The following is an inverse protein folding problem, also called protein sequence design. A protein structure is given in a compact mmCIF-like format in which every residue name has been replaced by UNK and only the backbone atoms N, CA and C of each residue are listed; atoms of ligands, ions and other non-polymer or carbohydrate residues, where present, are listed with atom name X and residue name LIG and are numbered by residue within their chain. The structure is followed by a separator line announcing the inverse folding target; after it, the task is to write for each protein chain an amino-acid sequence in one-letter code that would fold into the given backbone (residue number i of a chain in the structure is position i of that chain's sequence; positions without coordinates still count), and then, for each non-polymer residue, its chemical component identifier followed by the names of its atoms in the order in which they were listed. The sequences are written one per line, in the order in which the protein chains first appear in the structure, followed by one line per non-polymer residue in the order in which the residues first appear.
data_IF_385443991132
#
_entry.id   IF_385443991132
#
_cell.length_a   1.000
_cell.length_b   1.000
_cell.length_c   1.000
_cell.angle_alpha   90.00
_cell.angle_beta   90.00
_cell.angle_gamma   90.00
#
_symmetry.space_group_name_H-M   'P 1'
#
loop_
_entity.id
_entity.type
_entity.pdbx_description
1 polymer ?
#
# COMPACT_ATOMS: atom_id res chain seq x y z
N UNK A 1 0.56 -6.60 -15.80
CA UNK A 1 2.30 -7.18 -14.85
C UNK A 1 2.22 -6.24 -13.93
N UNK A 2 2.28 -6.87 -12.58
CA UNK A 2 2.81 -6.17 -11.24
C UNK A 2 3.82 -5.50 -10.95
N UNK A 3 4.80 -5.15 -11.93
CA UNK A 3 5.43 -4.28 -11.84
C UNK A 3 4.84 -3.13 -12.54
N UNK A 4 3.92 -3.09 -13.50
CA UNK A 4 3.04 -2.10 -14.36
C UNK A 4 1.98 -1.21 -13.08
N UNK A 5 1.88 -2.61 -12.22
CA UNK A 5 0.36 -1.80 -11.45
C UNK A 5 1.44 -1.31 -10.07
N UNK A 6 2.76 -1.56 -9.89
CA UNK A 6 3.50 -0.78 -8.06
C UNK A 6 3.92 0.50 -9.48
N UNK A 7 5.06 0.47 -10.85
CA UNK A 7 4.95 1.42 -11.32
C UNK A 7 3.84 2.39 -11.50
N UNK A 8 2.14 2.54 -11.36
CA UNK A 8 1.57 3.44 -11.83
C UNK A 8 1.14 3.93 -10.28
N UNK A 9 0.97 3.08 -8.73
CA UNK A 9 0.80 3.11 -8.17
C UNK A 9 1.67 4.53 -7.69
N UNK A 10 3.29 3.91 -7.86
CA UNK A 10 4.13 5.03 -7.87
C UNK A 10 3.89 6.21 -8.34
N UNK A 11 3.63 6.36 -9.35
CA UNK A 11 3.49 7.22 -10.59
C UNK A 11 2.48 8.26 -10.02
N UNK A 12 1.06 7.92 -9.44
CA UNK A 12 -0.04 8.72 -8.58
C UNK A 12 0.40 9.16 -7.57
N UNK A 13 1.01 8.44 -6.62
CA UNK A 13 1.54 9.10 -5.60
C UNK A 13 2.63 10.47 -5.50
N UNK A 14 3.79 10.53 -6.85
CA UNK A 14 4.62 11.50 -7.46
C UNK A 14 3.61 12.33 -7.90
N UNK A 15 3.42 11.94 -9.33
CA UNK A 15 2.29 13.19 -9.30
C UNK A 15 1.47 13.87 -8.26
N UNK A 16 0.91 13.46 -7.62
CA UNK A 16 -0.09 14.47 -6.66
C UNK A 16 1.18 15.04 -5.68
N UNK A 17 2.25 14.43 -5.01
CA UNK A 17 2.95 14.53 -4.10
C UNK A 17 3.76 16.17 -4.78
N UNK A 18 4.06 15.74 -6.12
CA UNK A 18 4.95 16.81 -6.71
C UNK A 18 4.14 18.27 -6.66
N UNK A 19 2.39 17.77 -7.23
CA UNK A 19 1.97 19.23 -7.28
C UNK A 19 1.53 20.04 -5.93
N UNK A 20 1.16 18.92 -5.37
CA UNK A 20 1.18 19.64 -3.82
C UNK A 20 2.77 19.72 -3.11
N UNK A 21 3.22 19.93 -3.18
CA UNK A 21 5.11 20.15 -3.31
C UNK A 21 5.26 19.25 -1.94
N UNK A 22 4.13 17.87 -1.59
CA UNK A 22 4.60 17.06 -0.12
C UNK A 22 5.86 16.45 -0.35
N UNK A 23 6.26 16.63 1.14
CA UNK A 23 7.75 15.61 1.62
C UNK A 23 7.65 14.77 2.66
N UNK A 24 7.85 14.23 2.49
CA UNK A 24 7.56 13.15 4.09
C UNK A 24 8.45 13.97 5.45
N UNK A 25 7.85 13.71 6.37
CA UNK A 25 8.32 14.71 7.44
C UNK A 25 8.19 13.88 8.82
N UNK A 26 8.63 13.07 9.52
CA UNK A 26 8.84 12.50 10.74
C UNK A 26 8.23 13.15 11.87
N UNK A 27 8.52 14.94 12.02
CA UNK A 27 8.43 15.50 12.92
C UNK A 27 6.43 15.49 12.88
N UNK A 28 6.15 15.46 11.40
CA UNK A 28 4.40 15.97 11.19
C UNK A 28 3.90 14.88 11.02
N UNK A 29 4.23 13.68 11.64
CA UNK A 29 3.77 12.26 11.22
C UNK A 29 2.68 11.91 12.39
N UNK A 30 1.29 11.84 11.55
CA UNK A 30 0.05 11.68 11.89
C UNK A 30 -0.47 10.15 12.89
N UNK A 31 -0.51 10.14 14.18
CA UNK A 31 -0.22 9.36 15.13
C UNK A 31 -1.59 7.94 14.08
N UNK A 32 -1.44 6.72 14.24
CA UNK A 32 -2.31 5.22 13.87
C UNK A 32 -3.14 6.03 14.23
N UNK A 33 -3.48 6.30 15.71
CA UNK A 33 -4.93 6.18 16.24
C UNK A 33 -6.17 7.48 15.30
N UNK A 34 -4.91 8.31 14.86
CA UNK A 34 -6.03 10.06 14.47
C UNK A 34 -6.02 9.34 12.99
N UNK A 35 -5.81 8.49 12.40
CA UNK A 35 -5.99 8.16 10.65
C UNK A 35 -7.02 7.61 10.74
N UNK A 36 -8.09 7.69 9.33
CA UNK A 36 -9.00 7.06 8.89
C UNK A 36 -8.68 5.81 9.25
N UNK A 37 -9.65 4.76 9.47
CA UNK A 37 -10.19 3.25 9.19
C UNK A 37 -9.05 2.67 7.87
N UNK A 38 -9.83 2.95 6.85
CA UNK A 38 -8.69 2.47 5.75
C UNK A 38 -7.51 3.03 5.63
N UNK A 39 -6.73 4.10 6.36
CA UNK A 39 -5.31 4.00 6.48
C UNK A 39 -4.82 2.53 7.11
N UNK A 40 -5.50 2.87 8.73
CA UNK A 40 -5.20 1.82 9.54
C UNK A 40 -5.54 0.29 8.71
N UNK A 41 -6.74 0.24 8.05
CA UNK A 41 -6.60 -1.24 7.86
C UNK A 41 -4.80 -1.28 6.58
N UNK A 42 -5.00 -0.73 5.64
CA UNK A 42 -3.55 -0.64 5.07
C UNK A 42 -2.43 -0.33 5.79
N UNK A 43 -1.98 -0.20 6.83
CA UNK A 43 -1.02 -0.23 7.54
C UNK A 43 -0.76 -1.36 8.36
N UNK A 44 -1.80 -2.06 9.01
CA UNK A 44 -2.44 -3.14 9.69
C UNK A 44 -1.32 -4.05 8.42
N UNK A 45 -2.39 -4.56 7.40
CA UNK A 45 -1.89 -4.85 6.13
C UNK A 45 -0.48 -5.42 5.47
N UNK A 46 -0.07 -4.17 5.75
CA UNK A 46 1.37 -3.88 5.50
C UNK A 46 2.57 -4.98 6.67
N UNK A 47 1.91 -4.54 8.07
CA UNK A 47 2.64 -5.41 9.36
C UNK A 47 2.87 -6.73 9.05
N UNK A 48 1.07 -7.14 8.71
CA UNK A 48 0.92 -8.72 8.57
C UNK A 48 1.78 -8.91 6.81
N UNK A 49 2.37 -8.35 5.87
CA UNK A 49 3.66 -8.02 4.65
C UNK A 49 4.44 -8.36 5.60
N UNK A 50 5.30 -7.47 5.90
CA UNK A 50 6.58 -7.22 6.71
C UNK A 50 6.99 -8.71 7.38
N UNK A 51 5.84 -9.10 8.64
CA UNK A 51 6.23 -10.59 9.10
C UNK A 51 6.41 -11.72 8.24
N UNK A 52 5.03 -11.71 7.30
CA UNK A 52 5.21 -12.81 6.26
C UNK A 52 6.19 -13.05 5.32
N UNK A 53 6.87 -11.95 4.59
CA UNK A 53 8.01 -12.12 3.77
C UNK A 53 9.01 -12.28 4.60
N UNK A 54 9.35 -11.81 6.00
CA UNK A 54 10.52 -11.92 6.71
C UNK A 54 10.53 -13.61 6.80
N UNK A 55 9.71 -13.95 7.42
CA UNK A 55 9.75 -15.39 7.54
C UNK A 55 9.64 -16.51 5.85
N UNK A 56 9.28 -15.95 4.92
CA UNK A 56 9.47 -16.52 3.98
C UNK A 56 10.89 -16.24 3.66
N UNK A 57 11.29 -15.21 3.45
CA UNK A 57 13.04 -15.46 3.65
C UNK A 57 13.64 -15.72 4.52
N UNK A 58 13.10 -16.44 6.02
CA UNK A 58 14.03 -17.21 6.67
C UNK A 58 13.55 -18.61 6.15
N UNK A 59 13.00 -19.10 5.47
CA UNK A 59 12.38 -20.18 5.52
C UNK A 59 13.02 -20.40 3.80
N UNK A 60 13.74 -19.70 3.23
CA UNK A 60 14.59 -19.96 1.74
C UNK A 60 13.40 -19.83 0.58
N UNK A 61 12.36 -19.38 0.83
CA UNK A 61 11.03 -19.47 -0.01
C UNK A 61 10.40 -18.14 -0.97
N UNK A 62 11.76 -17.62 -1.52
CA UNK A 62 11.29 -16.20 -2.33
C UNK A 62 10.68 -16.54 -2.74
N UNK A 63 9.73 -17.45 -3.69
CA UNK A 63 8.60 -17.09 -4.49
C UNK A 63 7.36 -16.88 -3.65
N UNK A 64 7.37 -17.40 -2.53
CA UNK A 64 5.86 -17.14 -1.70
C UNK A 64 6.33 -15.35 -0.99
N UNK A 65 7.22 -14.95 -0.77
CA UNK A 65 7.60 -13.59 -0.43
C UNK A 65 7.36 -13.06 -1.54
N UNK A 66 7.53 -13.28 -2.92
CA UNK A 66 7.12 -12.21 -3.95
C UNK A 66 5.97 -12.41 -4.01
N UNK A 67 5.32 -13.43 -3.91
CA UNK A 67 3.37 -13.57 -4.21
C UNK A 67 2.68 -12.76 -3.18
N UNK A 68 3.64 -12.89 -2.49
CA UNK A 68 2.94 -12.12 -0.85
C UNK A 68 2.83 -10.35 -1.38
N UNK A 69 4.21 -10.41 -1.82
CA UNK A 69 4.21 -8.76 -1.94
C UNK A 69 3.60 -8.58 -3.16
N UNK A 70 3.51 -9.47 -4.14
CA UNK A 70 2.65 -8.88 -5.32
C UNK A 70 0.91 -8.67 -5.22
N UNK A 71 0.38 -9.75 -4.41
CA UNK A 71 -0.91 -9.85 -3.67
C UNK A 71 -1.52 -8.57 -2.85
N UNK A 72 -0.18 -7.66 -2.08
CA UNK A 72 -0.76 -6.81 -1.47
C UNK A 72 -1.12 -5.52 -1.94
N UNK A 73 0.32 -5.53 -3.23
CA UNK A 73 0.35 -4.33 -4.13
C UNK A 73 -1.24 -4.28 -4.82
N UNK A 74 -1.18 -5.52 -5.56
CA UNK A 74 -1.79 -5.39 -6.67
C UNK A 74 -3.73 -5.63 -6.03
N UNK A 75 -3.71 -6.38 -5.15
CA UNK A 75 -5.09 -6.75 -4.06
C UNK A 75 -5.70 -5.30 -3.57
N UNK A 76 -4.93 -5.14 -2.63
CA UNK A 76 -4.95 -4.59 -1.35
C UNK A 76 -4.62 -3.10 -1.81
N UNK A 77 -3.62 -2.56 -2.25
CA UNK A 77 -3.14 -0.91 -2.14
C UNK A 77 -3.39 0.17 -3.04
N UNK A 78 -3.10 -0.87 -4.43
CA UNK A 78 -4.00 -0.59 -5.91
C UNK A 78 -4.89 -0.56 -5.98
N UNK A 79 -5.77 -1.56 -5.85
CA UNK A 79 -7.30 -2.10 -6.24
C UNK A 79 -8.13 -1.92 -4.96
N UNK A 80 -8.00 -1.26 -4.01
CA UNK A 80 -8.87 -1.04 -2.90
C UNK A 80 -8.24 0.25 -2.12
N UNK A 81 -7.31 0.26 -1.92
CA UNK A 81 -6.86 1.48 -0.76
C UNK A 81 -6.42 2.56 -1.66
N UNK A 82 -5.69 2.87 -2.86
CA UNK A 82 -5.73 3.70 -3.11
C UNK A 82 -6.64 4.13 -4.65
N UNK A 83 -7.67 3.14 -4.74
CA UNK A 83 -8.79 3.53 -5.54
C UNK A 83 -10.20 4.00 -5.02
N UNK A 84 -10.03 3.92 -3.63
CA UNK A 84 -10.94 4.36 -2.95
C UNK A 84 -10.61 5.49 -2.15
N UNK A 85 -9.55 5.94 -2.34
CA UNK A 85 -8.67 7.43 -1.42
C UNK A 85 -8.40 8.63 -2.43
N UNK A 86 -9.02 8.02 -3.84
CA UNK A 86 -8.14 8.94 -4.94
C UNK A 86 -8.46 10.32 -4.87
N UNK A 87 -9.90 10.61 -4.34
CA UNK A 87 -9.88 12.11 -3.87
C UNK A 87 -9.78 12.78 -2.89
N UNK A 88 -9.07 11.86 -1.84
CA UNK A 88 -8.28 12.51 -0.82
C UNK A 88 -7.22 13.55 -1.43
N UNK A 89 -6.37 12.61 -2.52
CA UNK A 89 -4.98 13.14 -2.85
C UNK A 89 -5.17 14.67 -3.99
N UNK A 90 -6.06 14.70 -4.73
CA UNK A 90 -6.61 15.55 -5.66
C UNK A 90 -7.15 16.84 -5.38
N UNK A 91 -8.58 16.50 -4.42
CA UNK A 91 -9.45 17.34 -3.71
C UNK A 91 -8.89 18.25 -2.65
N UNK A 92 -9.18 19.40 -2.68
CA UNK A 92 -8.63 20.73 -1.69
C UNK A 92 -7.47 20.77 -1.52
N UNK A 93 -7.23 21.54 -0.14
CA UNK A 93 -6.02 22.44 0.38
C UNK A 93 -5.72 21.14 1.38
N UNK A 94 -4.31 21.28 1.44
CA UNK A 94 -3.38 20.45 2.67
C UNK A 94 -4.54 20.37 3.95
N UNK A 95 -4.99 19.29 4.67
CA UNK A 95 -5.83 18.70 5.61
C UNK A 95 -5.15 17.46 6.15
N UNK A 96 -5.31 17.49 7.32
CA UNK A 96 -4.58 16.28 8.05
C UNK A 96 -4.69 14.92 7.63
N UNK A 97 -6.50 14.82 7.22
CA UNK A 97 -7.12 13.76 6.23
C UNK A 97 -6.01 13.18 4.73
N UNK A 98 -5.45 14.59 4.32
CA UNK A 98 -5.25 14.02 3.36
C UNK A 98 -3.78 14.06 3.67
N UNK A 99 -3.12 14.34 4.46
CA UNK A 99 -1.78 14.40 5.11
C UNK A 99 -1.45 13.30 5.40
N UNK A 100 -2.51 12.33 5.89
CA UNK A 100 -2.17 10.60 6.64
C UNK A 100 -2.74 10.23 5.46
N UNK A 101 -3.09 10.50 3.72
CA UNK A 101 -3.19 9.47 3.24
C UNK A 101 -1.84 9.62 2.83
N UNK A 102 -1.13 10.90 2.68
CA UNK A 102 0.25 10.71 1.94
C UNK A 102 0.96 10.06 2.49
N UNK A 103 1.17 10.13 4.07
CA UNK A 103 2.03 9.41 4.48
C UNK A 103 2.05 7.60 4.84
N UNK A 104 0.76 7.77 4.25
CA UNK A 104 0.45 5.93 4.51
C UNK A 104 0.52 5.55 3.25
N UNK A 105 0.56 6.00 2.15
CA UNK A 105 0.59 6.06 0.59
C UNK A 105 2.38 5.48 0.40
N UNK A 106 3.06 6.70 1.25
CA UNK A 106 4.79 6.76 0.99
C UNK A 106 4.71 5.49 1.72
N UNK A 107 4.63 5.19 2.93
CA UNK A 107 5.16 3.74 3.90
C UNK A 107 4.97 2.84 3.42
N UNK A 108 3.77 2.38 2.46
CA UNK A 108 3.41 1.33 1.52
C UNK A 108 4.54 1.06 0.52
N UNK A 109 4.68 2.05 -0.16
CA UNK A 109 5.60 2.19 -1.15
C UNK A 109 6.92 2.08 -1.01
N UNK A 110 7.48 2.59 0.43
CA UNK A 110 8.60 2.86 0.88
C UNK A 110 9.41 1.44 1.62
N UNK A 111 8.29 0.49 2.01
CA UNK A 111 8.07 -0.57 2.65
C UNK A 111 8.53 -1.75 1.50
N UNK A 112 7.48 -1.55 0.43
CA UNK A 112 7.41 -2.52 -0.54
C UNK A 112 8.87 -2.29 -1.43
N UNK A 113 9.02 -1.08 -1.23
CA UNK A 113 10.75 -0.95 -2.23
C UNK A 113 11.65 -2.07 -1.44
N UNK A 114 12.10 -1.83 0.08
CA UNK A 114 12.67 -2.44 0.69
C UNK A 114 12.88 -4.37 0.90
N UNK A 115 11.26 -4.68 0.67
CA UNK A 115 11.06 -5.95 1.16
C UNK A 115 10.94 -6.56 -0.48
N UNK A 116 10.75 -5.56 -1.81
CA UNK A 116 11.41 -6.40 -3.02
C UNK A 116 12.49 -6.24 -3.26
N UNK A 117 13.77 -5.41 -2.53
CA UNK A 117 15.14 -5.71 -2.98
C UNK A 117 15.62 -7.17 -3.32
N UNK A 118 15.50 -8.40 -2.68
CA UNK A 118 16.29 -9.22 -2.71
C UNK A 118 15.23 -10.17 -4.17
N UNK A 119 14.59 -9.57 -4.88
CA UNK A 119 14.01 -10.07 -6.16
C UNK A 119 13.50 -9.14 -6.94
N UNK A 120 14.14 -8.14 -6.91
CA UNK A 120 13.78 -7.30 -7.98
C UNK A 120 14.43 -6.03 -7.70
N UNK A 121 16.14 -5.80 -7.63
CA UNK A 121 16.96 -5.71 -6.90
C UNK A 121 17.08 -3.94 -7.42
N UNK A 122 17.16 -3.55 -8.83
CA UNK A 122 16.97 -2.11 -9.91
C UNK A 122 15.89 -1.57 -9.31
N UNK A 123 14.62 -2.40 -9.54
CA UNK A 123 13.51 -1.84 -9.34
C UNK A 123 13.40 -1.02 -8.11
N UNK A 124 13.42 -1.65 -7.02
CA UNK A 124 13.33 -1.33 -5.65
C UNK A 124 14.58 -0.36 -5.48
N UNK A 125 16.26 0.18 -5.61
CA UNK A 125 16.64 0.70 -5.65
C UNK A 125 15.96 1.87 -6.43
N UNK A 126 15.93 1.80 -7.90
CA UNK A 126 15.33 3.20 -8.48
C UNK A 126 13.91 3.59 -7.71
N UNK A 127 12.87 2.91 -7.17
CA UNK A 127 11.94 3.55 -6.83
C UNK A 127 11.99 3.84 -4.82
N UNK A 128 13.19 2.92 -4.78
CA UNK A 128 13.59 3.93 -3.29
C UNK A 128 14.48 5.43 -3.33
N UNK A 129 15.00 5.30 -3.77
CA UNK A 129 16.02 6.69 -4.45
C UNK A 129 14.80 7.87 -4.85
N UNK A 130 13.60 7.32 -5.74
CA UNK A 130 12.79 8.61 -5.84
C UNK A 130 12.25 8.59 -4.60
N UNK A 131 11.46 7.91 -3.65
CA UNK A 131 10.70 8.00 -2.46
C UNK A 131 11.71 8.92 -1.51
N UNK A 132 13.32 8.73 -1.51
CA UNK A 132 13.96 9.32 -0.37
C UNK A 132 15.09 9.76 -1.30
N UNK A 133 14.94 10.83 -1.22
CA UNK A 133 16.18 11.94 -2.04
C UNK A 133 17.14 11.71 -1.43
N UNK A 134 18.36 11.63 -1.02
CA UNK A 134 19.77 11.30 -0.39
C UNK A 134 19.88 10.34 0.20
N UNK A 135 19.23 9.29 0.04
CA UNK A 135 18.96 8.07 1.13
C UNK A 135 20.24 7.62 0.80
N UNK A 136 21.00 6.73 1.21
CA UNK A 136 21.78 5.67 1.24
C UNK A 136 21.14 4.59 -0.22
N UNK A 137 21.92 3.63 -0.91
CA UNK A 137 20.76 2.78 -1.57
C UNK A 137 20.44 1.27 -0.32
N UNK A 138 18.75 1.15 -0.74
CA UNK A 138 17.81 0.24 -0.31
C UNK A 138 19.05 -1.11 0.34
N UNK A 139 19.79 -1.61 -0.49
CA UNK A 139 20.59 -2.79 -0.54
C UNK A 139 21.40 -2.36 0.86
N UNK A 140 21.73 -1.16 1.16
CA UNK A 140 22.50 -0.78 2.32
C UNK A 140 21.73 -0.98 3.47
N UNK A 141 20.44 -0.56 3.58
CA UNK A 141 19.08 -0.51 4.61
C UNK A 141 19.14 -1.97 5.42
N UNK A 142 18.85 -1.69 6.32
CA UNK A 142 18.39 -3.04 6.57
C UNK A 142 16.51 -3.52 6.73
N UNK A 143 16.56 -4.49 6.31
CA UNK A 143 15.24 -5.16 6.59
C UNK A 143 14.02 -4.27 7.49
N UNK A 144 12.84 -3.98 7.30
CA UNK A 144 11.78 -3.67 8.22
C UNK A 144 11.11 -4.35 8.70
N UNK A 145 11.34 -4.10 10.20
CA UNK A 145 10.83 -4.89 11.06
C UNK A 145 8.64 -4.40 11.33
N UNK A 146 8.07 -5.79 11.78
CA UNK A 146 6.79 -5.51 11.90
C UNK A 146 6.47 -4.91 13.15
N UNK A 147 5.78 -3.86 13.05
CA UNK A 147 4.87 -3.45 14.42
C UNK A 147 4.20 -3.96 14.76
N UNK A 148 4.08 -4.68 16.04
CA UNK A 148 3.28 -5.98 16.01
C UNK A 148 2.00 -4.66 16.60
N UNK A 149 1.75 -3.63 17.58
CA UNK A 149 1.33 -2.16 17.99
C UNK A 149 0.26 -2.04 16.79
N UNK A 150 0.64 -1.77 15.60
CA UNK A 150 -0.35 -1.49 14.49
C UNK A 150 -1.03 -2.63 13.89
N UNK A 151 -0.63 -4.04 14.85
CA UNK A 151 -1.90 -5.10 13.82
C UNK A 151 -3.09 -4.85 14.46
N UNK A 152 -4.06 -4.81 13.73
CA UNK A 152 -5.55 -4.88 13.60
C UNK A 152 -6.27 -6.32 13.03
N UNK A 153 -6.17 -7.10 13.56
CA UNK A 153 -6.67 -8.21 12.82
C UNK A 153 -8.06 -8.22 12.29
N UNK A 154 -8.98 -8.24 13.38
CA UNK A 154 -10.41 -7.72 13.52
C UNK A 154 -10.36 -6.66 12.49
N UNK A 155 -9.59 -5.62 12.55
CA UNK A 155 -9.97 -4.74 10.76
C UNK A 155 -9.73 -5.56 9.79
N UNK A 156 -8.75 -6.39 9.45
CA UNK A 156 -8.24 -6.97 8.65
C UNK A 156 -9.34 -8.34 7.85
N UNK A 157 -9.72 -8.51 9.50
CA UNK A 157 -11.10 -10.03 8.53
C UNK A 157 -12.32 -9.22 8.13
N UNK A 158 -12.37 -8.15 8.93
CA UNK A 158 -13.79 -7.05 8.47
C UNK A 158 -13.85 -6.76 6.87
N UNK A 159 -12.50 -6.09 6.69
CA UNK A 159 -12.18 -5.20 5.33
C UNK A 159 -11.80 -6.82 4.25
N UNK A 160 -11.65 -7.82 4.23
CA UNK A 160 -11.40 -9.22 4.03
C UNK A 160 -12.82 -10.21 3.36
N UNK A 161 -13.84 -9.77 4.73
CA UNK A 161 -15.07 -9.46 4.13
C UNK A 161 -16.23 -8.92 3.44
N UNK A 162 -15.72 -7.72 3.42
CA UNK A 162 -16.23 -6.47 2.88
C UNK A 162 -15.58 -6.90 1.30
N UNK A 163 -14.11 -7.19 0.62
CA UNK A 163 -13.82 -7.37 -0.38
C UNK A 163 -14.40 -8.16 -1.09
N UNK A 164 -14.44 -9.64 -0.34
CA UNK A 164 -15.61 -10.88 -0.87
C UNK A 164 -16.36 -10.56 -1.13
N UNK A 165 -17.64 -9.98 -0.17
CA UNK A 165 -18.72 -9.39 -0.71
C UNK A 165 -18.94 -8.50 -1.89
N UNK A 166 -18.01 -7.61 -2.03
CA UNK A 166 -18.42 -6.52 -3.24
C UNK A 166 -18.07 -7.44 -4.32
N UNK A 167 -16.81 -8.72 -4.70
CA UNK A 167 -16.75 -9.13 -5.52
C UNK A 167 -18.12 -9.93 -6.23
N UNK A 168 -18.25 -10.92 -5.11
CA UNK A 168 -19.36 -11.76 -4.98
C UNK A 168 -21.00 -11.38 -5.77
N UNK A 169 -21.18 -9.68 -5.47
CA UNK A 169 -22.04 -9.04 -5.81
C UNK A 169 -21.45 -8.52 -7.18
N UNK A 170 -20.61 -8.07 -7.43
CA UNK A 170 -20.32 -7.73 -8.85
C UNK A 170 -19.85 -9.40 -9.85
N UNK A 171 -19.52 -10.10 -8.97
CA UNK A 171 -19.92 -11.48 -10.33
C UNK A 171 -21.16 -11.77 -10.60
N UNK A 172 -22.36 -11.78 -10.03
CA UNK A 172 -23.63 -11.98 -9.80
C UNK A 172 -23.99 -11.07 -10.94
N UNK A 173 -23.60 -9.62 -10.77
CA UNK A 173 -24.08 -8.56 -12.06
C UNK A 173 -24.04 -8.80 -13.24
N UNK A 174 -22.36 -9.43 -13.12
CA UNK A 174 -22.04 -9.58 -14.27
C UNK A 174 -22.64 -10.82 -14.84
N UNK A 175 -22.80 -11.88 -14.40
CA UNK A 175 -23.37 -13.49 -14.65
C UNK A 175 -24.78 -12.71 -15.39
N UNK A 176 -25.58 -11.72 -14.75
CA UNK A 176 -27.18 -11.32 -15.20
C UNK A 176 -26.85 -10.03 -15.77
N UNK A 177 -26.14 -9.93 -16.67
CA UNK A 177 -25.35 -8.58 -17.35
C UNK A 177 -26.52 -7.31 -16.90
N UNK A 178 -26.27 -7.47 -15.76
CA UNK A 178 -26.99 -5.74 -14.66
C UNK A 178 -25.65 -4.92 -15.02
N UNK A 179 -25.73 -3.61 -15.02
CA UNK A 179 -24.71 -2.92 -14.87
C UNK A 179 -24.33 -2.11 -13.54
N UNK A 180 -23.21 -2.61 -12.98
CA UNK A 180 -23.01 -2.18 -11.97
C UNK A 180 -23.33 -0.59 -11.20
N UNK A 181 -23.78 0.15 -11.99
CA UNK A 181 -24.57 1.35 -11.57
C UNK A 181 -26.03 1.50 -11.92
N UNK A 182 -26.58 0.15 -12.28
CA UNK A 182 -28.09 0.53 -12.03
C UNK A 182 -28.68 -0.23 -11.12
N UNK A 183 -29.57 0.61 -10.86
CA UNK A 183 -30.56 0.45 -9.35
C UNK A 183 -30.87 -1.54 -9.65
N UNK A 184 -31.08 -1.78 -8.85
CA UNK A 184 -32.07 -3.35 -8.47
C UNK A 184 -33.51 -3.05 -8.40
#
# INVERSE_FOLDING_TARGET
SHFGTLYNTYGFFALYANIDNWKYDAAKKISNEAKPELDRWIVSKLQTLIKDTTGYFEDYEPTKAARAIEKFVDEDLSNWYVRLNRRRFWKGEMSDDKQAAYETLFECLNVVSQLMSPVAPFFSEWMHRNLNEGSASVHLSYLVKADESLLDKDLEERMELAQRSCSLILSLRKKEKIKVRQPL
#
